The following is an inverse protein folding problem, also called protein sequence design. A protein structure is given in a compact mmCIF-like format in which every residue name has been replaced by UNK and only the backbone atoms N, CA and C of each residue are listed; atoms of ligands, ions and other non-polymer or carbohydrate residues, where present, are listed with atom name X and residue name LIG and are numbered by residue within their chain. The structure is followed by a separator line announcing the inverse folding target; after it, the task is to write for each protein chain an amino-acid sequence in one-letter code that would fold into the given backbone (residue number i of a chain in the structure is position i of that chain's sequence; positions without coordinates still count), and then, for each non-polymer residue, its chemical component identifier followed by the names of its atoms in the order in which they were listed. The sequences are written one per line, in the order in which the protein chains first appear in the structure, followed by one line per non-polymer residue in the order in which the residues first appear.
data_IF_904397228513
#
_entry.id   IF_904397228513
#
_cell.length_a   1.000
_cell.length_b   1.000
_cell.length_c   1.000
_cell.angle_alpha   90.00
_cell.angle_beta   90.00
_cell.angle_gamma   90.00
#
_symmetry.space_group_name_H-M   'P 1'
#
loop_
_entity.id
_entity.type
_entity.pdbx_description
1 polymer ?
#
# COMPACT_ATOMS: atom_id res chain seq x y z
N UNK A 1 3.59 13.52 1.01
CA UNK A 1 4.61 12.63 1.62
C UNK A 1 4.89 11.72 0.59
N UNK A 2 6.54 11.45 0.31
CA UNK A 2 7.11 10.69 -0.54
C UNK A 2 7.75 9.47 0.33
N UNK A 3 6.78 8.33 0.52
CA UNK A 3 7.33 6.96 1.50
C UNK A 3 7.45 6.25 0.37
N UNK A 4 9.21 6.26 0.31
CA UNK A 4 8.95 4.39 -0.50
C UNK A 4 9.29 3.20 0.14
N UNK A 5 8.21 2.56 -0.48
CA UNK A 5 7.85 0.97 0.22
C UNK A 5 8.63 -0.51 -0.94
N UNK A 6 8.95 -0.85 -0.04
CA UNK A 6 9.61 -2.36 -1.10
C UNK A 6 8.13 -3.17 -0.70
N UNK A 7 7.38 -3.68 -1.72
CA UNK A 7 6.69 -4.47 -2.33
C UNK A 7 6.84 -6.24 -2.83
N UNK A 8 6.81 -7.13 -2.48
CA UNK A 8 7.51 -8.12 -3.45
C UNK A 8 6.01 -8.93 -4.45
N UNK A 9 6.57 -8.53 -5.40
CA UNK A 9 6.27 -9.15 -6.62
C UNK A 9 5.33 -10.50 -6.37
N UNK A 10 4.04 -10.97 -6.52
CA UNK A 10 3.21 -12.14 -6.59
C UNK A 10 3.79 -13.26 -7.50
N UNK A 11 4.22 -12.55 -9.14
CA UNK A 11 4.83 -13.52 -9.59
C UNK A 11 5.47 -13.71 -9.99
N UNK A 12 6.79 -12.83 -9.46
CA UNK A 12 8.50 -13.76 -9.53
C UNK A 12 9.37 -12.95 -8.17
N UNK A 13 8.11 -13.09 -6.98
CA UNK A 13 9.07 -12.96 -5.51
C UNK A 13 10.44 -12.02 -5.64
N UNK A 14 9.96 -10.78 -6.29
CA UNK A 14 11.14 -9.41 -6.57
C UNK A 14 10.33 -8.50 -5.94
N UNK A 15 11.49 -8.13 -4.92
CA UNK A 15 11.36 -6.67 -4.36
C UNK A 15 11.23 -5.16 -5.29
N UNK A 16 9.78 -5.08 -5.47
CA UNK A 16 9.60 -3.48 -6.25
C UNK A 16 9.38 -2.33 -5.38
N UNK A 17 10.34 -1.45 -5.74
CA UNK A 17 9.92 -0.07 -4.78
C UNK A 17 9.46 0.74 -5.35
N UNK A 18 8.15 0.94 -4.70
CA UNK A 18 7.50 2.02 -5.07
C UNK A 18 7.06 3.19 -3.96
N UNK A 19 6.26 3.74 -4.58
CA UNK A 19 6.11 5.04 -3.77
C UNK A 19 4.49 4.58 -3.09
N UNK A 20 4.04 4.95 -1.35
CA UNK A 20 3.08 5.08 -1.09
C UNK A 20 1.76 5.69 -1.33
N UNK A 21 2.27 6.86 -2.31
CA UNK A 21 1.56 7.60 -3.09
C UNK A 21 0.82 6.96 -4.06
N UNK A 22 1.24 5.76 -4.75
CA UNK A 22 1.46 5.06 -5.99
C UNK A 22 0.81 3.59 -5.45
N UNK A 23 0.31 3.36 -4.02
CA UNK A 23 -0.82 2.62 -3.67
C UNK A 23 -2.44 2.91 -3.86
N UNK A 24 -2.65 3.96 -4.75
CA UNK A 24 -4.41 3.75 -4.68
C UNK A 24 -5.10 3.13 -5.07
N UNK A 25 -6.44 2.76 -4.79
CA UNK A 25 -7.42 1.80 -5.12
C UNK A 25 -7.40 2.11 -6.39
N UNK A 26 -7.12 1.08 -7.60
CA UNK A 26 -8.08 0.78 -8.62
C UNK A 26 -6.67 1.33 -9.54
N UNK A 27 -5.30 1.58 -8.79
CA UNK A 27 -4.14 2.10 -10.13
C UNK A 27 -3.22 0.61 -10.13
N UNK A 28 -2.99 0.18 -10.97
CA UNK A 28 -2.33 -0.95 -11.79
C UNK A 28 -0.63 -0.92 -11.60
N UNK A 29 -0.20 -1.28 -11.51
CA UNK A 29 1.46 -1.44 -11.75
C UNK A 29 1.89 -2.82 -12.12
N UNK A 30 2.70 -2.73 -13.04
CA UNK A 30 3.23 -3.67 -13.64
C UNK A 30 4.92 -4.22 -13.13
N UNK A 31 4.80 -5.08 -13.07
CA UNK A 31 6.60 -6.12 -12.28
C UNK A 31 7.37 -5.78 -14.16
N UNK A 32 8.42 -5.11 -13.63
CA UNK A 32 9.16 -4.71 -14.78
C UNK A 32 9.94 -6.43 -15.17
N UNK A 33 9.98 -7.39 -14.30
CA UNK A 33 10.79 -8.55 -14.82
C UNK A 33 10.19 -9.37 -15.11
N UNK A 34 8.87 -9.94 -14.67
CA UNK A 34 7.98 -11.29 -14.94
C UNK A 34 6.45 -10.62 -15.68
N UNK A 35 6.24 -9.14 -15.87
CA UNK A 35 5.14 -8.51 -16.38
C UNK A 35 3.70 -8.81 -15.53
N UNK A 36 3.82 -9.57 -14.52
CA UNK A 36 2.65 -9.38 -13.62
C UNK A 36 2.61 -8.12 -13.40
N UNK A 37 0.92 -8.34 -13.30
CA UNK A 37 -0.25 -6.89 -13.36
C UNK A 37 -0.69 -6.71 -11.82
N UNK A 38 -0.08 -5.83 -10.94
CA UNK A 38 -0.52 -5.99 -9.23
C UNK A 38 -1.20 -4.88 -9.52
N UNK A 39 -2.44 -5.40 -9.27
CA UNK A 39 -3.65 -4.43 -9.24
C UNK A 39 -3.77 -4.00 -7.70
N UNK A 40 -3.80 -2.70 -6.94
CA UNK A 40 -3.98 -2.62 -5.79
C UNK A 40 -5.78 -2.76 -5.94
N UNK A 41 -6.14 -3.70 -5.45
CA UNK A 41 -7.30 -3.69 -5.24
C UNK A 41 -7.34 -3.15 -3.75
N UNK A 42 -8.66 -2.49 -3.72
CA UNK A 42 -8.42 -1.96 -2.49
C UNK A 42 -9.28 -2.71 -1.21
N UNK A 43 -9.55 -3.62 -1.49
CA UNK A 43 -9.89 -4.77 -0.53
C UNK A 43 -9.59 -5.32 0.98
N UNK A 44 -8.40 -5.29 0.78
CA UNK A 44 -7.72 -4.84 2.28
C UNK A 44 -7.43 -3.62 1.94
N UNK A 45 -7.51 -2.38 1.67
CA UNK A 45 -6.92 -1.21 1.92
C UNK A 45 -8.08 -0.50 2.60
N UNK A 46 -9.46 -1.37 2.11
CA UNK A 46 -10.51 -0.65 3.19
C UNK A 46 -10.50 -1.02 4.90
N UNK A 47 -10.43 -2.04 5.10
CA UNK A 47 -9.77 -2.58 6.05
C UNK A 47 -8.28 -1.61 7.20
N UNK A 48 -7.20 -1.53 5.65
CA UNK A 48 -6.15 -1.02 6.96
C UNK A 48 -5.92 0.61 7.27
N UNK A 49 -6.95 1.43 5.58
CA UNK A 49 -7.21 2.52 6.02
C UNK A 49 -7.91 2.96 7.38
N UNK A 50 -8.84 1.77 7.46
CA UNK A 50 -9.75 2.31 8.71
C UNK A 50 -9.49 1.90 10.02
N UNK A 51 -8.30 1.32 9.70
CA UNK A 51 -7.60 0.89 11.33
C UNK A 51 -6.30 1.70 11.65
N UNK A 52 -6.06 2.28 10.48
CA UNK A 52 -4.97 3.78 10.18
C UNK A 52 -6.02 4.83 11.26
N UNK A 53 -7.35 4.96 10.72
CA UNK A 53 -8.18 6.38 10.98
C UNK A 53 -8.09 5.82 12.45
N UNK A 54 -8.86 4.56 13.33
CA UNK A 54 -8.81 4.32 14.34
C UNK A 54 -7.71 4.55 15.41
N UNK A 55 -6.33 4.60 14.27
CA UNK A 55 -4.98 4.78 15.52
C UNK A 55 -4.67 5.77 15.57
N UNK A 56 -4.99 6.79 14.54
CA UNK A 56 -4.83 8.12 14.51
C UNK A 56 -5.67 8.83 15.34
N UNK A 57 -6.78 8.21 15.51
CA UNK A 57 -7.47 8.90 16.54
C UNK A 57 -7.69 8.52 18.17
N UNK A 58 -6.79 7.69 18.63
CA UNK A 58 -6.66 6.82 19.69
C UNK A 58 -5.00 7.77 19.83
N UNK A 59 -4.23 8.20 19.34
CA UNK A 59 -3.28 8.67 19.56
C UNK A 59 -3.53 10.01 19.70
N UNK A 60 -4.57 11.16 19.50
CA UNK A 60 -4.86 12.14 19.45
C UNK A 60 -5.60 12.50 20.80
N UNK A 61 -6.52 11.15 21.09
CA UNK A 61 -7.29 11.35 22.73
C UNK A 61 -6.21 11.25 23.80
N UNK A 62 -5.36 10.58 23.40
CA UNK A 62 -3.78 9.89 24.78
C UNK A 62 -3.02 11.10 24.82
N UNK A 63 -2.59 11.88 23.52
CA UNK A 63 -1.96 13.18 23.65
C UNK A 63 -2.23 14.37 24.16
N UNK A 64 -3.61 14.45 24.94
CA UNK A 64 -4.43 15.28 25.59
C UNK A 64 -4.18 15.36 27.44
#
# INVERSE_FOLDING_TARGET
MNIPIDIDCPGCNRSIKLNVNEMVPGKKINCGNCKAEIEFTGDDGRKVQRELDNLERALKKLGK
#
